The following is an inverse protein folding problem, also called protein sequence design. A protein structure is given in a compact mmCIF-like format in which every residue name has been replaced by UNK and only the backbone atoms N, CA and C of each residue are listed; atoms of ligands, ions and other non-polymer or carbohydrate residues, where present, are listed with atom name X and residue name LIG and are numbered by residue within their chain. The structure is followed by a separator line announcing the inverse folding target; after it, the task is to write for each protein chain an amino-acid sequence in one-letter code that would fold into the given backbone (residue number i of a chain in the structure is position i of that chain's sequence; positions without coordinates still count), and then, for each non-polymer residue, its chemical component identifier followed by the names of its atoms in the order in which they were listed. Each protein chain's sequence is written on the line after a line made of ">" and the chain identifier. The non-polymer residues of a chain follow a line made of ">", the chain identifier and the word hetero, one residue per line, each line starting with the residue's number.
data_IF_093881765253
#
_entry.id   IF_093881765253
#
_cell.length_a   1.000
_cell.length_b   1.000
_cell.length_c   1.000
_cell.angle_alpha   90.00
_cell.angle_beta   90.00
_cell.angle_gamma   90.00
#
_symmetry.space_group_name_H-M   'P 1'
#
loop_
_entity.id
_entity.type
_entity.pdbx_description
1 polymer ?
#
# COMPACT_ATOMS: atom_id res chain seq x y z
N UNK A 1 68.10 36.35 16.11
CA UNK A 1 67.31 35.25 15.95
C UNK A 1 67.04 33.88 15.67
N UNK A 2 67.13 33.67 17.53
CA UNK A 2 65.00 33.27 17.49
C UNK A 2 65.39 31.77 17.17
N UNK A 3 65.32 30.84 18.51
CA UNK A 3 64.21 30.05 18.92
C UNK A 3 63.72 28.79 18.12
N UNK A 4 64.15 27.85 18.45
CA UNK A 4 62.87 27.35 19.36
C UNK A 4 62.78 26.60 19.69
N UNK A 5 62.50 25.22 21.09
CA UNK A 5 63.11 24.29 22.00
C UNK A 5 61.40 23.76 22.25
N UNK A 6 61.37 22.30 22.08
CA UNK A 6 60.63 21.83 22.32
C UNK A 6 58.95 21.22 21.74
N UNK A 7 59.14 20.18 21.47
CA UNK A 7 57.96 19.49 21.38
C UNK A 7 58.19 17.80 20.99
N UNK A 8 58.78 17.37 22.07
CA UNK A 8 58.38 15.78 21.87
C UNK A 8 58.01 14.81 23.18
N UNK A 9 57.86 15.62 24.46
CA UNK A 9 57.20 14.92 25.73
C UNK A 9 55.85 15.06 26.19
N UNK A 10 54.68 15.47 24.88
CA UNK A 10 53.49 15.63 25.53
C UNK A 10 52.32 14.53 24.76
N UNK A 11 52.77 14.28 23.51
CA UNK A 11 51.58 12.88 23.20
C UNK A 11 51.71 11.72 23.88
N UNK A 12 53.06 11.05 24.78
CA UNK A 12 52.86 9.93 24.66
C UNK A 12 52.01 9.64 26.57
N UNK A 13 51.95 11.08 27.39
CA UNK A 13 51.12 10.86 28.08
C UNK A 13 49.47 11.48 28.04
N UNK A 14 49.69 11.89 27.06
CA UNK A 14 47.83 12.05 27.02
C UNK A 14 47.09 10.29 26.13
N UNK A 15 47.92 10.10 25.41
CA UNK A 15 47.20 8.74 25.23
C UNK A 15 46.90 7.50 26.18
N UNK A 16 48.45 7.54 27.28
CA UNK A 16 47.93 6.30 28.10
C UNK A 16 46.74 7.15 29.29
N UNK A 17 46.50 8.20 28.99
CA UNK A 17 45.59 8.60 29.87
C UNK A 17 43.98 8.37 29.90
N UNK A 18 43.97 8.51 28.44
CA UNK A 18 42.75 8.18 27.72
C UNK A 18 42.66 6.96 27.44
N UNK A 19 43.08 5.78 27.44
CA UNK A 19 43.40 4.66 27.70
C UNK A 19 42.52 3.76 28.86
N UNK A 20 43.41 4.38 29.79
CA UNK A 20 42.89 3.66 31.41
C UNK A 20 41.76 4.72 32.04
N UNK A 21 41.03 5.82 31.34
CA UNK A 21 39.96 6.19 31.35
C UNK A 21 38.93 5.35 30.91
N UNK A 22 38.82 4.99 29.68
CA UNK A 22 38.09 4.38 28.91
C UNK A 22 37.58 2.79 29.47
N UNK A 23 38.70 2.28 29.51
CA UNK A 23 38.93 1.15 30.50
C UNK A 23 38.20 0.68 31.58
N UNK A 24 38.32 2.19 32.51
CA UNK A 24 37.50 2.47 34.06
C UNK A 24 36.08 2.88 33.57
N UNK A 25 35.82 3.83 32.39
CA UNK A 25 34.51 3.96 32.11
C UNK A 25 33.49 2.48 31.22
N UNK A 26 34.18 1.34 31.06
CA UNK A 26 33.49 0.69 30.27
C UNK A 26 33.17 -0.78 31.30
N UNK A 27 33.92 -0.49 32.76
CA UNK A 27 33.86 -1.67 33.31
C UNK A 27 32.85 -0.71 34.42
N UNK A 28 32.42 0.32 34.40
CA UNK A 28 31.57 0.91 35.40
C UNK A 28 29.97 0.72 34.94
N UNK A 29 30.22 0.97 33.29
CA UNK A 29 28.74 0.42 32.44
C UNK A 29 28.57 -0.72 32.49
N UNK A 30 29.35 -1.91 32.86
CA UNK A 30 29.49 -3.18 32.87
C UNK A 30 29.47 -4.12 34.23
N UNK A 31 29.61 -3.04 35.36
CA UNK A 31 28.93 -3.43 36.29
C UNK A 31 27.85 -2.60 36.69
N UNK A 32 27.42 -1.44 36.68
CA UNK A 32 25.59 -1.36 36.25
C UNK A 32 24.88 -1.81 35.78
N UNK A 33 24.82 -2.63 34.46
CA UNK A 33 23.88 -3.71 33.94
C UNK A 33 23.99 -5.16 34.91
N UNK A 34 25.01 -5.36 36.00
CA UNK A 34 24.71 -6.15 36.63
C UNK A 34 23.64 -6.42 37.96
N UNK A 35 23.46 -4.97 38.09
CA UNK A 35 22.93 -4.91 39.27
C UNK A 35 21.20 -4.29 39.41
N UNK A 36 20.63 -4.85 38.54
CA UNK A 36 19.35 -4.11 38.38
C UNK A 36 17.87 -5.08 37.06
N UNK A 37 18.56 -6.41 37.76
CA UNK A 37 17.28 -7.17 37.21
C UNK A 37 15.49 -6.53 37.09
N UNK A 38 15.08 -5.78 37.53
CA UNK A 38 14.17 -5.31 37.88
C UNK A 38 14.18 -3.88 36.66
N UNK A 39 15.43 -3.05 36.42
CA UNK A 39 15.23 -1.83 35.52
C UNK A 39 15.25 -2.60 33.79
N UNK A 40 15.58 -4.54 33.92
CA UNK A 40 15.75 -4.72 32.35
C UNK A 40 14.20 -5.35 32.27
N UNK A 41 13.72 -6.34 33.43
CA UNK A 41 12.38 -6.38 33.73
C UNK A 41 11.40 -5.23 32.95
N UNK A 42 11.69 -4.00 33.56
CA UNK A 42 10.76 -3.22 33.36
C UNK A 42 10.79 -2.31 31.91
N UNK A 43 11.76 -2.23 31.57
CA UNK A 43 12.05 -1.68 30.06
C UNK A 43 11.51 -2.77 28.90
N UNK A 44 11.69 -4.62 28.90
CA UNK A 44 11.28 -5.19 28.43
C UNK A 44 9.74 -5.23 28.69
N UNK A 45 9.01 -4.82 29.86
CA UNK A 45 7.85 -5.25 29.92
C UNK A 45 6.79 -3.98 29.18
N UNK A 46 7.59 -2.47 28.95
CA UNK A 46 7.08 -1.56 28.94
C UNK A 46 7.58 -1.81 27.10
N UNK A 47 8.41 -1.93 26.78
CA UNK A 47 8.98 -2.42 25.33
C UNK A 47 7.79 -3.42 24.76
N UNK A 48 7.32 -4.63 25.71
CA UNK A 48 6.29 -5.25 24.64
C UNK A 48 4.93 -4.62 25.61
N UNK A 49 4.45 -3.58 26.33
CA UNK A 49 3.22 -3.15 26.56
C UNK A 49 2.95 -2.33 25.42
N UNK A 50 4.11 -1.75 24.62
CA UNK A 50 4.51 -0.66 23.32
C UNK A 50 3.81 -1.99 22.52
N UNK A 51 4.23 -2.45 22.42
CA UNK A 51 4.11 -3.82 21.25
C UNK A 51 2.97 -4.09 20.99
N UNK A 52 2.51 -4.93 21.98
CA UNK A 52 0.57 -4.78 22.19
C UNK A 52 0.05 -3.88 21.81
N UNK A 53 -0.17 -2.71 23.09
CA UNK A 53 -0.86 -1.70 22.29
C UNK A 53 -0.80 -1.15 20.66
N UNK A 54 -0.01 -1.33 19.77
CA UNK A 54 0.55 -0.94 18.46
C UNK A 54 -0.20 -1.97 18.08
N UNK A 55 0.16 -3.09 18.07
CA UNK A 55 -0.43 -4.57 17.38
C UNK A 55 -2.16 -4.19 17.33
N UNK A 56 -2.59 -3.90 18.80
CA UNK A 56 -4.14 -3.80 18.93
C UNK A 56 -4.72 -2.77 17.92
N UNK A 57 -4.03 -1.08 17.76
CA UNK A 57 -4.55 -0.43 17.23
C UNK A 57 -4.25 -0.46 16.03
N UNK A 58 -3.58 -1.51 15.31
CA UNK A 58 -3.64 -1.96 13.55
C UNK A 58 -5.02 -3.03 13.65
N UNK A 59 -5.10 -3.72 14.04
CA UNK A 59 -6.20 -4.66 14.09
C UNK A 59 -7.33 -4.00 13.84
N UNK A 60 -7.39 -3.00 14.70
CA UNK A 60 -9.19 -2.11 14.82
C UNK A 60 -9.20 -1.15 13.77
N UNK A 61 -7.94 -0.83 12.89
CA UNK A 61 -7.82 0.21 11.91
C UNK A 61 -8.46 -0.50 10.50
N UNK A 62 -7.74 -1.84 10.49
CA UNK A 62 -7.82 -2.65 9.57
C UNK A 62 -9.67 -3.28 9.68
N UNK A 63 -10.00 -3.68 11.03
CA UNK A 63 -11.51 -3.56 11.25
C UNK A 63 -12.60 -2.59 10.47
N UNK A 64 -11.93 -1.59 10.80
CA UNK A 64 -12.45 -0.18 10.38
C UNK A 64 -13.02 -0.18 9.11
N UNK A 65 -11.68 0.02 8.08
CA UNK A 65 -11.40 -0.10 6.69
C UNK A 65 -12.44 -1.25 6.19
N UNK A 66 -12.74 -2.70 6.95
CA UNK A 66 -14.02 -3.46 6.43
C UNK A 66 -14.75 -3.16 6.50
N UNK A 67 -15.46 -3.12 7.50
CA UNK A 67 -16.37 -2.05 7.87
C UNK A 67 -17.06 -0.93 6.65
N UNK A 68 -16.01 -0.11 6.79
CA UNK A 68 -16.31 1.06 5.47
C UNK A 68 -16.26 0.36 4.16
N UNK A 69 -15.87 -0.14 3.85
CA UNK A 69 -15.74 -1.06 2.55
C UNK A 69 -16.92 -1.87 2.47
N UNK A 70 -17.60 -2.51 3.36
CA UNK A 70 -19.43 -3.07 3.60
C UNK A 70 -19.91 -1.86 3.24
N UNK A 71 -19.79 -0.85 4.01
CA UNK A 71 -20.94 0.24 3.61
C UNK A 71 -21.15 0.65 2.62
N UNK A 72 -20.12 1.00 1.89
CA UNK A 72 -19.91 1.10 0.57
C UNK A 72 -20.21 0.00 -0.69
N UNK A 73 -19.95 -1.35 -0.18
CA UNK A 73 -21.07 -2.44 -1.28
C UNK A 73 -19.85 -2.86 -1.71
N UNK A 74 -18.38 -2.61 -1.35
CA UNK A 74 -17.31 -2.83 -1.96
C UNK A 74 -16.44 -3.63 -1.21
N UNK A 75 -16.86 -4.93 0.17
CA UNK A 75 -16.80 -5.83 0.60
C UNK A 75 -17.92 -6.81 1.16
N UNK A 76 -18.64 -7.63 0.00
CA UNK A 76 -19.52 -8.19 0.16
C UNK A 76 -19.23 -9.55 1.20
N UNK A 77 -18.15 -10.23 1.75
CA UNK A 77 -17.91 -11.13 2.19
C UNK A 77 -18.06 -11.00 3.73
N UNK A 78 -18.13 -11.91 4.44
CA UNK A 78 -18.01 -12.08 6.18
C UNK A 78 -17.39 -12.33 6.75
N UNK A 79 -16.56 -11.63 7.39
CA UNK A 79 -15.42 -11.77 8.34
C UNK A 79 -15.68 -12.69 9.78
N UNK A 80 -15.31 -14.04 9.10
CA UNK A 80 -15.24 -14.82 10.54
C UNK A 80 -13.96 -14.88 11.54
N UNK A 81 -13.41 -14.88 12.71
CA UNK A 81 -12.04 -15.49 13.36
C UNK A 81 -12.69 -16.64 14.07
N UNK A 82 -11.59 -17.17 13.02
CA UNK A 82 -11.69 -18.68 13.73
C UNK A 82 -10.32 -18.78 14.65
N UNK A 83 -10.53 -19.36 15.84
CA UNK A 83 -9.99 -19.52 16.58
C UNK A 83 -9.17 -20.43 16.54
N UNK A 84 -7.85 -20.79 16.29
CA UNK A 84 -7.03 -22.23 16.64
C UNK A 84 -5.83 -22.36 17.06
N UNK A 85 -5.90 -23.02 18.32
CA UNK A 85 -4.51 -23.05 19.07
C UNK A 85 -4.04 -21.61 19.87
N UNK A 86 -4.35 -20.78 20.65
CA UNK A 86 -3.67 -19.42 20.88
C UNK A 86 -3.59 -18.84 19.84
N UNK A 87 -3.74 -18.73 18.61
CA UNK A 87 -3.83 -17.65 17.62
C UNK A 87 -5.00 -17.33 17.07
N UNK A 88 -5.26 -16.25 16.76
CA UNK A 88 -6.49 -16.01 16.23
C UNK A 88 -5.85 -15.88 14.35
N UNK A 89 -6.86 -16.80 13.85
CA UNK A 89 -6.52 -16.90 12.67
C UNK A 89 -7.92 -16.25 11.87
N UNK A 90 -7.42 -15.15 10.79
CA UNK A 90 -8.72 -14.49 10.26
C UNK A 90 -9.34 -15.24 9.17
N UNK A 91 -10.55 -15.69 8.64
CA UNK A 91 -11.23 -16.51 7.25
C UNK A 91 -12.06 -15.89 7.19
N UNK A 92 -11.97 -15.40 5.52
CA UNK A 92 -12.99 -14.46 4.93
C UNK A 92 -13.83 -15.52 4.61
N UNK A 93 -15.07 -15.59 4.21
CA UNK A 93 -16.29 -16.75 3.86
C UNK A 93 -17.42 -15.51 3.10
N UNK A 94 -17.72 -16.62 2.56
CA UNK A 94 -18.92 -16.42 1.42
C UNK A 94 -20.08 -15.89 2.33
N UNK A 95 -21.06 -14.44 1.77
CA UNK A 95 -21.70 -14.35 2.91
C UNK A 95 -23.09 -13.62 1.80
N UNK A 96 -24.28 -14.66 1.88
CA UNK A 96 -25.58 -14.14 1.00
C UNK A 96 -26.03 -12.65 1.34
N UNK A 97 -25.71 -12.28 2.59
CA UNK A 97 -26.77 -11.28 3.24
C UNK A 97 -25.61 -9.90 2.26
N UNK A 98 -24.48 -9.88 2.26
CA UNK A 98 -23.67 -8.86 1.74
C UNK A 98 -24.17 -8.88 -0.28
N UNK A 99 -24.79 -9.73 -0.85
CA UNK A 99 -25.09 -10.22 -2.30
C UNK A 99 -26.75 -9.29 -1.80
N UNK A 100 -27.68 -9.71 -0.66
CA UNK A 100 -28.60 -8.74 -1.07
C UNK A 100 -28.53 -7.81 -0.67
N UNK A 101 -27.70 -7.53 0.01
CA UNK A 101 -27.25 -5.49 0.68
C UNK A 101 -27.21 -4.70 -0.92
N UNK A 102 -26.43 -5.17 -1.87
CA UNK A 102 -25.85 -5.25 -2.71
C UNK A 102 -27.25 -4.64 -3.07
N UNK A 103 -27.61 -5.75 -4.26
CA UNK A 103 -29.05 -5.39 -5.05
C UNK A 103 -29.71 -4.52 -4.37
N UNK A 104 -30.15 -4.00 -3.10
CA UNK A 104 -30.59 -3.51 -2.04
C UNK A 104 -30.57 -2.24 -2.24
N UNK A 105 -28.76 -1.73 -2.70
CA UNK A 105 -28.14 -0.39 -2.80
C UNK A 105 -28.26 -0.26 -4.06
N UNK A 106 -28.18 -1.40 -5.41
CA UNK A 106 -28.07 -1.12 -7.00
C UNK A 106 -30.20 -0.13 -6.91
N UNK A 107 -30.81 -0.93 -6.66
CA UNK A 107 -32.46 -0.27 -6.75
C UNK A 107 -32.39 1.06 -5.94
N UNK A 108 -31.29 0.97 -5.08
CA UNK A 108 -31.64 2.08 -4.28
C UNK A 108 -31.20 3.67 -5.09
N UNK A 109 -29.97 3.35 -5.64
CA UNK A 109 -29.32 4.01 -6.74
C UNK A 109 -30.22 4.16 -7.81
N UNK A 110 -30.94 3.22 -8.49
CA UNK A 110 -32.01 3.34 -9.33
C UNK A 110 -33.10 4.50 -8.98
N UNK A 111 -33.95 4.20 -7.97
CA UNK A 111 -34.75 5.10 -7.11
C UNK A 111 -34.43 6.35 -7.36
N UNK A 112 -33.00 6.64 -6.83
CA UNK A 112 -32.73 7.51 -6.55
C UNK A 112 -32.56 9.04 -8.47
N UNK A 113 -31.88 8.01 -8.92
CA UNK A 113 -32.19 8.49 -10.49
C UNK A 113 -33.29 8.82 -10.91
N UNK A 114 -34.11 8.03 -10.48
CA UNK A 114 -35.98 8.11 -11.04
C UNK A 114 -36.07 9.50 -10.31
N UNK A 115 -36.05 10.22 -9.07
CA UNK A 115 -35.98 11.19 -8.84
C UNK A 115 -34.98 12.50 -8.99
N UNK A 116 -33.88 12.18 -8.80
CA UNK A 116 -32.85 13.03 -9.73
C UNK A 116 -32.87 14.08 -10.79
N UNK A 117 -33.52 12.98 -11.74
CA UNK A 117 -32.80 13.34 -13.28
C UNK A 117 -34.22 14.71 -13.31
N UNK A 118 -35.79 14.48 -13.30
CA UNK A 118 -36.69 15.32 -13.57
C UNK A 118 -36.44 16.39 -12.15
N UNK A 119 -35.69 16.23 -11.07
CA UNK A 119 -35.34 17.45 -10.83
C UNK A 119 -34.49 18.29 -11.05
N UNK A 120 -33.37 17.60 -12.13
CA UNK A 120 -32.61 18.37 -12.53
C UNK A 120 -32.64 19.35 -13.47
N UNK A 121 -33.90 18.50 -14.71
CA UNK A 121 -34.82 19.04 -15.68
C UNK A 121 -35.40 20.41 -15.17
N UNK A 122 -35.64 20.86 -13.90
CA UNK A 122 -37.05 21.31 -13.19
C UNK A 122 -35.60 23.00 -13.14
N UNK A 123 -34.81 22.40 -12.35
CA UNK A 123 -33.67 23.38 -11.62
C UNK A 123 -33.31 24.73 -12.93
N UNK A 124 -33.15 25.90 -12.40
CA UNK A 124 -32.59 27.15 -13.35
C UNK A 124 -31.44 27.38 -12.40
N UNK A 125 -30.58 27.37 -13.08
CA UNK A 125 -29.35 28.00 -12.93
C UNK A 125 -28.21 28.78 -14.30
N UNK A 126 -27.63 29.44 -13.75
CA UNK A 126 -27.14 30.65 -14.19
C UNK A 126 -26.32 30.36 -15.76
N UNK A 127 -25.90 29.12 -16.12
CA UNK A 127 -25.31 28.63 -17.30
C UNK A 127 -26.10 27.31 -17.92
N UNK A 128 -27.47 27.61 -17.47
CA UNK A 128 -27.81 26.32 -18.30
C UNK A 128 -28.13 26.45 -19.80
N UNK A 129 -27.71 25.44 -20.22
CA UNK A 129 -28.07 24.98 -21.34
C UNK A 129 -29.16 23.71 -21.90
N UNK A 130 -29.08 23.48 -23.17
CA UNK A 130 -29.88 22.30 -23.47
C UNK A 130 -28.70 21.19 -23.57
N UNK A 131 -26.87 21.64 -23.88
CA UNK A 131 -25.96 20.92 -24.12
C UNK A 131 -25.25 20.47 -22.55
N UNK A 132 -25.11 21.45 -21.58
CA UNK A 132 -25.07 21.37 -20.70
C UNK A 132 -26.12 19.99 -19.60
N UNK A 133 -27.09 20.20 -19.86
CA UNK A 133 -28.40 19.55 -19.37
C UNK A 133 -28.27 17.95 -19.80
N UNK A 134 -28.29 18.14 -21.09
CA UNK A 134 -27.70 16.88 -21.70
C UNK A 134 -26.52 15.77 -20.82
N UNK A 135 -26.08 16.63 -20.73
CA UNK A 135 -24.15 16.04 -20.64
C UNK A 135 -24.56 15.78 -18.71
N UNK A 136 -25.03 16.62 -18.08
CA UNK A 136 -25.74 16.15 -16.59
C UNK A 136 -26.68 15.04 -16.49
N UNK A 137 -27.21 14.71 -17.35
CA UNK A 137 -28.10 13.58 -17.32
C UNK A 137 -27.58 12.03 -17.81
N UNK A 138 -26.87 12.36 -19.06
CA UNK A 138 -25.97 11.41 -19.21
C UNK A 138 -24.76 11.01 -18.14
N UNK A 139 -24.07 11.67 -17.71
CA UNK A 139 -23.00 11.33 -16.78
C UNK A 139 -24.14 10.99 -15.29
N UNK A 140 -25.16 11.68 -14.64
CA UNK A 140 -25.91 10.68 -14.25
C UNK A 140 -26.19 9.65 -14.15
N UNK A 141 -26.70 9.12 -15.12
CA UNK A 141 -27.16 7.67 -16.00
C UNK A 141 -26.20 6.46 -15.93
N UNK A 142 -24.90 7.25 -16.50
CA UNK A 142 -23.53 6.62 -16.68
C UNK A 142 -22.77 6.35 -15.68
N UNK A 143 -22.89 7.32 -14.10
CA UNK A 143 -22.25 6.89 -13.16
C UNK A 143 -23.01 6.26 -12.17
N UNK A 144 -24.51 5.91 -12.20
CA UNK A 144 -25.18 4.97 -11.91
C UNK A 144 -25.14 3.77 -12.69
N UNK A 145 -25.25 3.57 -13.77
CA UNK A 145 -24.59 2.03 -14.60
C UNK A 145 -23.60 1.38 -14.04
N UNK A 146 -22.39 2.37 -14.19
CA UNK A 146 -21.27 1.94 -13.19
C UNK A 146 -21.03 1.45 -12.06
N UNK A 147 -21.64 2.19 -11.29
CA UNK A 147 -21.95 1.66 -9.46
C UNK A 147 -23.01 0.52 -9.69
N UNK A 148 -23.76 0.07 -10.18
CA UNK A 148 -24.77 -0.56 -10.36
C UNK A 148 -24.11 -2.28 -11.25
N UNK A 149 -23.05 -1.96 -12.52
CA UNK A 149 -21.99 -2.57 -12.65
C UNK A 149 -20.81 -3.14 -11.66
N UNK A 150 -20.58 -2.34 -10.77
CA UNK A 150 -19.33 -2.56 -10.36
C UNK A 150 -20.00 -3.52 -8.57
N UNK A 151 -20.98 -3.14 -8.46
CA UNK A 151 -21.92 -3.89 -7.03
C UNK A 151 -21.96 -4.79 -7.69
N UNK A 152 -22.74 -5.79 -8.89
CA UNK A 152 -23.07 -6.68 -9.54
C UNK A 152 -21.77 -7.51 -9.72
N UNK A 153 -20.97 -6.50 -10.43
CA UNK A 153 -19.36 -7.80 -10.47
C UNK A 153 -19.14 -8.37 -8.61
N UNK A 154 -18.92 -7.34 -7.81
CA UNK A 154 -18.38 -7.82 -6.71
C UNK A 154 -19.62 -8.59 -5.80
N UNK A 155 -21.03 -9.04 -6.51
CA UNK A 155 -21.80 -10.27 -5.94
C UNK A 155 -21.52 -11.25 -7.19
N UNK A 156 -21.30 -11.07 -8.47
CA UNK A 156 -20.51 -12.47 -8.95
C UNK A 156 -19.57 -13.13 -8.02
N UNK A 157 -18.70 -12.30 -8.16
CA UNK A 157 -17.12 -12.61 -8.40
C UNK A 157 -16.97 -12.94 -6.88
N UNK A 158 -17.81 -12.33 -6.11
CA UNK A 158 -17.76 -12.55 -4.29
C UNK A 158 -16.72 -13.62 -3.99
N UNK A 159 -16.86 -14.77 -4.37
CA UNK A 159 -15.84 -16.27 -4.24
C UNK A 159 -14.50 -15.80 -5.09
N UNK A 160 -14.61 -15.18 -5.25
CA UNK A 160 -12.67 -14.70 -5.95
C UNK A 160 -12.06 -13.38 -5.08
N UNK A 161 -12.90 -12.97 -5.05
CA UNK A 161 -12.67 -11.48 -3.91
C UNK A 161 -12.23 -12.44 -2.55
N UNK A 162 -13.04 -13.53 -1.93
CA UNK A 162 -12.60 -14.26 -0.48
C UNK A 162 -11.58 -15.15 -0.55
N UNK A 163 -11.29 -16.08 -2.07
CA UNK A 163 -9.96 -16.57 -2.25
C UNK A 163 -8.98 -15.81 -2.13
N UNK A 164 -8.36 -14.56 -2.49
CA UNK A 164 -7.75 -13.64 -2.66
C UNK A 164 -7.32 -13.26 -1.54
N UNK A 165 -8.48 -12.86 -0.83
CA UNK A 165 -7.90 -11.88 1.15
C UNK A 165 -7.84 -13.59 1.52
N UNK A 166 -7.95 -14.65 1.30
CA UNK A 166 -7.52 -15.73 2.27
C UNK A 166 -6.29 -15.98 2.04
N UNK A 167 -5.82 -16.34 0.56
CA UNK A 167 -4.48 -16.62 -0.16
C UNK A 167 -3.57 -15.70 0.11
N UNK A 168 -3.49 -14.23 0.34
CA UNK A 168 -3.03 -13.39 0.89
C UNK A 168 -2.61 -13.21 2.07
N UNK A 169 -3.85 -13.89 3.45
CA UNK A 169 -3.66 -14.05 5.04
C UNK A 169 -2.74 -15.19 5.05
N UNK A 170 -2.74 -16.51 3.78
CA UNK A 170 -1.66 -17.23 4.38
C UNK A 170 -0.57 -17.23 3.85
N UNK A 171 -0.46 -16.16 2.60
CA UNK A 171 1.56 -16.04 2.43
C UNK A 171 1.80 -15.33 3.81
N UNK A 172 0.74 -13.81 4.20
CA UNK A 172 1.34 -13.46 5.60
C UNK A 172 1.87 -14.36 6.39
N UNK A 173 0.92 -15.32 6.39
CA UNK A 173 0.68 -16.34 7.73
C UNK A 173 2.30 -16.99 7.76
N UNK A 174 2.41 -17.85 6.45
CA UNK A 174 3.95 -18.51 6.16
C UNK A 174 5.31 -17.43 6.47
N UNK A 175 4.92 -16.40 5.71
CA UNK A 175 6.15 -15.37 6.09
C UNK A 175 6.58 -14.93 7.09
N UNK A 176 5.24 -14.75 8.30
CA UNK A 176 5.34 -14.51 9.74
C UNK A 176 6.28 -15.61 10.11
N UNK A 177 5.78 -16.98 10.07
CA UNK A 177 6.46 -17.89 10.50
C UNK A 177 8.00 -17.94 9.90
N UNK A 178 8.29 -18.04 8.51
CA UNK A 178 9.47 -18.07 8.25
C UNK A 178 10.55 -17.64 8.69
N UNK A 179 10.31 -15.84 8.49
CA UNK A 179 11.22 -15.07 8.85
C UNK A 179 10.98 -14.15 10.41
N UNK A 180 10.10 -14.66 11.41
CA UNK A 180 10.10 -14.50 12.89
C UNK A 180 11.31 -13.19 13.39
N UNK A 181 12.40 -12.71 12.56
CA UNK A 181 13.31 -11.81 12.53
C UNK A 181 12.91 -10.65 11.60
N UNK A 182 12.62 -10.57 10.29
CA UNK A 182 12.66 -10.02 9.71
C UNK A 182 10.67 -9.08 9.56
N UNK A 183 11.07 -8.27 10.76
CA UNK A 183 10.72 -6.45 11.22
C UNK A 183 9.06 -6.45 10.65
N UNK A 184 8.46 -6.25 11.87
CA UNK A 184 7.01 -5.77 12.39
C UNK A 184 6.98 -4.11 11.41
N UNK A 185 8.09 -3.49 11.81
CA UNK A 185 8.39 -2.18 12.16
C UNK A 185 8.06 -1.57 10.09
N UNK A 186 8.44 -2.10 9.16
CA UNK A 186 8.21 -1.65 7.52
C UNK A 186 7.12 -1.96 6.92
N UNK A 187 6.40 -3.23 7.93
CA UNK A 187 4.74 -3.18 7.31
C UNK A 187 4.02 -2.58 8.36
N UNK A 188 4.27 -1.98 9.19
CA UNK A 188 3.89 -0.82 9.91
C UNK A 188 4.12 0.51 9.59
N UNK A 189 5.07 0.96 8.51
CA UNK A 189 5.20 1.96 7.82
C UNK A 189 4.03 2.21 6.66
N UNK A 190 3.89 0.60 5.75
CA UNK A 190 3.30 0.46 4.83
C UNK A 190 1.70 0.53 5.68
N UNK A 191 1.36 0.08 6.56
CA UNK A 191 0.18 0.58 6.57
C UNK A 191 -0.10 1.57 7.63
N UNK A 192 0.78 2.78 8.05
CA UNK A 192 0.68 4.25 8.26
C UNK A 192 0.58 4.70 7.14
N UNK A 193 0.98 4.18 5.96
CA UNK A 193 1.03 5.53 4.51
C UNK A 193 -0.42 4.82 3.94
N UNK A 194 -0.64 3.68 4.12
CA UNK A 194 -1.81 3.16 3.73
C UNK A 194 -3.70 4.33 4.27
N UNK A 195 -3.36 4.39 5.44
CA UNK A 195 -3.76 5.33 6.28
C UNK A 195 -4.16 6.89 6.05
N UNK A 196 -3.16 7.34 5.98
CA UNK A 196 -2.84 8.66 5.34
C UNK A 196 -3.24 8.93 4.65
N UNK A 197 -3.35 7.93 3.54
CA UNK A 197 -3.99 8.02 1.99
C UNK A 197 -5.49 8.11 2.06
N UNK A 198 -5.85 7.35 2.65
CA UNK A 198 -7.51 6.96 3.43
C UNK A 198 -7.75 8.16 3.80
N UNK A 199 -7.47 8.73 4.74
CA UNK A 199 -8.00 9.78 5.16
C UNK A 199 -7.81 11.31 4.58
N UNK A 200 -6.50 11.22 3.78
CA UNK A 200 -6.28 12.38 2.59
C UNK A 200 -7.35 12.70 1.56
N UNK A 201 -8.43 11.07 1.15
CA UNK A 201 -9.17 10.84 0.65
C UNK A 201 -10.17 11.57 1.10
N UNK A 202 -10.78 11.14 2.57
CA UNK A 202 -11.80 12.12 2.75
C UNK A 202 -11.63 13.20 3.44
N UNK A 203 -10.63 13.70 3.54
CA UNK A 203 -10.57 15.33 3.50
C UNK A 203 -10.67 16.19 2.57
N UNK A 204 -10.66 15.50 1.29
CA UNK A 204 -10.72 15.80 0.13
C UNK A 204 -12.41 15.79 -0.52
N UNK A 205 -12.99 15.03 0.01
CA UNK A 205 -14.28 14.45 -0.26
C UNK A 205 -14.97 16.25 0.57
N UNK A 206 -14.76 16.01 2.31
CA UNK A 206 -15.61 17.19 2.71
C UNK A 206 -14.60 18.61 2.08
N UNK A 207 -13.53 18.84 1.61
CA UNK A 207 -13.08 20.20 1.37
C UNK A 207 -14.16 19.74 -0.55
N UNK A 208 -14.10 19.19 -1.25
CA UNK A 208 -14.96 18.76 -2.48
C UNK A 208 -16.74 19.64 -1.94
N UNK A 209 -17.57 18.89 -1.28
CA UNK A 209 -18.44 19.06 -0.94
C UNK A 209 -18.97 20.14 -0.05
N UNK A 210 -17.60 21.04 0.60
CA UNK A 210 -17.86 22.15 1.01
C UNK A 210 -17.89 23.33 -0.18
N UNK A 211 -16.96 23.00 -0.86
CA UNK A 211 -16.76 24.30 -1.95
C UNK A 211 -17.80 23.86 -3.00
N UNK A 212 -18.52 22.71 -3.05
CA UNK A 212 -19.53 22.64 -4.00
C UNK A 212 -20.69 23.30 -3.40
N UNK A 213 -21.04 23.60 -1.91
CA UNK A 213 -21.81 24.36 -1.29
C UNK A 213 -21.76 25.60 -1.57
N UNK A 214 -20.63 26.59 -1.36
CA UNK A 214 -20.11 27.80 -1.43
C UNK A 214 -20.41 27.94 -2.79
N UNK A 215 -20.27 27.43 -3.79
CA UNK A 215 -20.12 27.60 -5.64
C UNK A 215 -21.28 27.87 -6.35
N UNK A 216 -22.30 26.99 -5.44
CA UNK A 216 -23.50 26.46 -6.47
C UNK A 216 -24.82 26.29 -5.47
N UNK A 217 -24.42 26.58 -4.27
CA UNK A 217 -25.77 26.17 -3.23
C UNK A 217 -26.39 25.14 -3.36
N UNK A 218 -26.08 24.66 -3.79
CA UNK A 218 -26.26 22.82 -4.20
C UNK A 218 -27.01 22.29 -2.73
N UNK A 219 -28.51 21.48 -3.50
CA UNK A 219 -29.09 20.77 -2.89
C UNK A 219 -28.60 19.16 -2.65
N UNK A 220 -28.90 18.38 -1.31
CA UNK A 220 -28.26 16.86 -1.14
C UNK A 220 -28.87 16.21 -2.66
N UNK A 221 -29.64 16.65 -3.54
CA UNK A 221 -30.04 15.59 -4.65
C UNK A 221 -28.85 15.98 -5.74
N UNK A 222 -27.88 17.21 -5.87
CA UNK A 222 -27.13 17.17 -6.51
C UNK A 222 -25.85 16.27 -6.34
N UNK A 223 -25.49 15.87 -5.09
CA UNK A 223 -24.32 15.11 -4.36
C UNK A 223 -25.20 13.81 -4.75
N UNK A 224 -25.84 12.99 -4.79
CA UNK A 224 -26.17 11.84 -4.72
C UNK A 224 -26.01 11.97 -6.40
N UNK A 225 -26.31 12.78 -7.36
CA UNK A 225 -26.06 12.32 -8.71
C UNK A 225 -24.35 12.80 -9.48
N UNK A 226 -24.13 13.83 -8.60
CA UNK A 226 -22.34 13.51 -9.37
C UNK A 226 -21.62 13.31 -8.25
N UNK A 227 -21.18 13.05 -7.29
CA UNK A 227 -20.51 13.28 -6.26
C UNK A 227 -20.40 12.30 -5.39
N UNK A 228 -21.68 11.35 -5.48
CA UNK A 228 -21.54 9.79 -5.12
C UNK A 228 -21.00 9.08 -6.23
N UNK A 229 -21.29 8.70 -7.39
CA UNK A 229 -20.43 8.18 -8.13
C UNK A 229 -19.06 7.98 -8.70
N UNK A 230 -18.66 9.05 -8.43
CA UNK A 230 -17.28 9.96 -8.05
C UNK A 230 -16.50 8.72 -6.84
N UNK A 231 -17.21 9.22 -6.00
CA UNK A 231 -17.11 9.24 -5.13
C UNK A 231 -16.91 7.20 -4.75
N UNK A 232 -17.92 6.70 -4.98
CA UNK A 232 -18.16 4.99 -5.31
C UNK A 232 -16.67 4.33 -5.98
N UNK A 233 -16.87 5.04 -7.67
CA UNK A 233 -15.53 4.76 -8.24
C UNK A 233 -14.41 5.26 -7.75
N UNK A 234 -13.90 6.54 -6.79
CA UNK A 234 -12.55 6.72 -6.39
C UNK A 234 -12.26 5.73 -5.32
N UNK A 235 -13.15 5.16 -4.17
CA UNK A 235 -12.92 4.08 -3.02
C UNK A 235 -12.70 3.12 -3.89
N UNK A 236 -13.63 2.18 -4.89
CA UNK A 236 -12.78 1.06 -5.92
C UNK A 236 -11.51 1.39 -5.79
N UNK A 237 -11.07 2.05 -6.93
CA UNK A 237 -9.73 2.68 -6.93
C UNK A 237 -8.30 2.68 -5.68
N UNK A 238 -9.28 3.32 -4.83
CA UNK A 238 -8.55 3.10 -3.16
C UNK A 238 -8.44 1.81 -3.10
N UNK A 239 -9.61 1.11 -2.65
CA UNK A 239 -9.81 -0.43 -2.14
C UNK A 239 -8.36 -1.10 -3.37
N UNK A 240 -8.45 -1.18 -4.52
CA UNK A 240 -7.66 -1.72 -5.69
C UNK A 240 -6.06 -1.58 -4.93
N UNK A 241 -5.55 0.04 -4.91
CA UNK A 241 -4.16 0.55 -4.53
C UNK A 241 -4.09 -0.09 -3.04
N UNK A 242 -5.06 -0.21 -2.26
CA UNK A 242 -4.56 -1.30 -0.84
C UNK A 242 -3.76 -2.25 -1.35
N UNK A 243 -5.00 -3.18 -1.90
CA UNK A 243 -4.61 -4.34 -2.07
C UNK A 243 -3.11 -4.73 -2.92
N UNK A 244 -2.73 -3.72 -4.26
CA UNK A 244 -1.71 -3.87 -4.72
C UNK A 244 -0.74 -3.49 -3.93
N UNK A 245 -1.20 -2.43 -2.47
CA UNK A 245 0.50 -2.02 -2.20
C UNK A 245 1.09 -2.96 -0.68
N UNK A 246 -0.14 -4.02 -0.43
CA UNK A 246 0.45 -5.17 0.39
C UNK A 246 1.08 -6.23 -0.38
N UNK A 247 0.33 -6.61 -1.74
CA UNK A 247 1.16 -7.74 -2.79
C UNK A 247 2.69 -7.07 -2.77
N UNK A 248 2.21 -5.73 -3.06
CA UNK A 248 4.04 -5.29 -3.47
C UNK A 248 5.30 -5.12 -2.56
N UNK A 249 4.51 -5.00 -1.45
CA UNK A 249 5.02 -4.92 0.41
C UNK A 249 5.69 -6.49 0.52
N UNK A 250 4.72 -7.84 0.17
CA UNK A 250 5.02 -9.37 0.54
C UNK A 250 6.31 -9.64 -0.61
N UNK A 251 5.79 -9.13 -2.13
CA UNK A 251 7.38 -9.12 -2.75
C UNK A 251 8.50 -8.28 -2.59
N UNK A 252 8.43 -7.21 -2.27
CA UNK A 252 9.93 -7.17 -1.94
C UNK A 252 10.51 -7.70 -0.30
N UNK A 253 9.85 -7.78 0.38
CA UNK A 253 10.22 -8.80 1.71
C UNK A 253 10.69 -10.11 0.75
N UNK A 254 10.28 -10.89 -0.02
CA UNK A 254 10.26 -12.07 -0.52
C UNK A 254 12.08 -12.06 -1.45
N UNK A 255 11.83 -10.37 -1.90
CA UNK A 255 13.22 -10.35 -2.70
C UNK A 255 14.07 -9.67 -2.08
N UNK A 256 14.47 -8.73 -0.49
CA UNK A 256 15.09 -9.03 0.25
C UNK A 256 15.86 -10.19 1.29
N UNK A 257 14.73 -11.37 1.20
CA UNK A 257 14.97 -12.68 1.94
C UNK A 257 15.92 -13.60 0.31
N UNK A 258 15.78 -13.42 -0.41
CA UNK A 258 16.63 -14.31 -1.31
C UNK A 258 18.21 -13.62 -1.80
N UNK A 259 17.88 -11.72 -1.33
CA UNK A 259 19.03 -10.81 -1.13
C UNK A 259 20.05 -11.23 0.04
N UNK A 260 19.02 -11.64 0.86
CA UNK A 260 20.01 -11.79 2.23
C UNK A 260 20.66 -13.33 2.43
N UNK A 261 19.95 -14.19 2.07
CA UNK A 261 20.56 -15.22 1.67
C UNK A 261 21.82 -15.32 0.55
N UNK A 262 21.82 -14.48 -0.76
CA UNK A 262 23.07 -14.49 -1.58
C UNK A 262 23.71 -13.73 -0.66
N UNK A 263 23.53 -12.50 -0.02
CA UNK A 263 25.19 -11.61 0.84
C UNK A 263 25.20 -12.28 1.97
N UNK A 264 24.84 -13.54 2.80
CA UNK A 264 25.43 -14.20 3.91
C UNK A 264 26.37 -15.34 3.21
N UNK A 265 26.51 -15.59 1.86
CA UNK A 265 27.53 -15.88 1.54
C UNK A 265 29.07 -14.98 1.36
N UNK A 266 28.36 -13.44 1.26
CA UNK A 266 29.99 -12.78 1.36
C UNK A 266 30.30 -12.41 2.79
N UNK A 267 31.19 -12.19 3.67
CA UNK A 267 31.68 -11.57 4.33
C UNK A 267 31.98 -9.99 4.19
N UNK A 268 31.64 -9.10 4.68
CA UNK A 268 31.61 -7.31 4.98
C UNK A 268 32.84 -7.63 5.12
N UNK A 269 33.80 -6.69 4.28
CA UNK A 269 35.60 -6.11 4.11
C UNK A 269 36.04 -6.17 5.38
N UNK A 270 37.26 -7.32 5.73
CA UNK A 270 38.17 -6.77 6.35
C UNK A 270 39.09 -6.94 5.57
N UNK A 271 40.31 -5.93 5.02
CA UNK A 271 41.27 -6.49 4.12
C UNK A 271 42.59 -7.23 4.90
N UNK A 272 42.40 -8.28 4.51
CA UNK A 272 42.90 -9.27 5.06
C UNK A 272 43.47 -10.03 3.90
N UNK A 273 44.78 -9.55 3.25
CA UNK A 273 45.97 -10.19 2.38
C UNK A 273 45.20 -11.69 2.19
N UNK A 274 45.58 -12.15 0.88
CA UNK A 274 46.52 -13.26 0.38
C UNK A 274 45.59 -14.34 0.24
N UNK A 275 44.98 -14.55 -1.01
CA UNK A 275 44.39 -15.59 -1.82
C UNK A 275 43.70 -16.59 -0.96
N UNK A 276 42.58 -16.52 -0.57
CA UNK A 276 41.29 -17.60 -0.51
C UNK A 276 40.23 -17.49 -1.15
N UNK A 277 40.33 -18.75 -2.16
CA UNK A 277 39.17 -18.94 -2.89
C UNK A 277 37.80 -18.74 -2.72
N UNK A 278 37.22 -18.03 -3.05
CA UNK A 278 35.56 -17.36 -2.66
C UNK A 278 34.73 -18.87 -2.68
N UNK A 279 34.58 -19.46 -1.55
CA UNK A 279 33.84 -20.69 -1.20
C UNK A 279 32.67 -20.46 -0.66
N UNK A 280 31.13 -19.76 -1.18
CA UNK A 280 30.07 -19.70 -0.49
C UNK A 280 29.57 -21.13 -0.60
N UNK A 281 29.94 -22.67 0.38
CA UNK A 281 29.04 -23.25 0.63
C UNK A 281 27.49 -23.12 0.99
N UNK A 282 26.83 -23.49 -0.33
CA UNK A 282 25.32 -23.74 -0.42
C UNK A 282 25.11 -24.90 0.53
N UNK A 283 25.15 -24.70 2.24
CA UNK A 283 24.31 -25.82 2.76
C UNK A 283 22.78 -26.12 2.45
N UNK A 284 22.53 -27.72 2.54
CA UNK A 284 21.43 -28.41 2.27
C UNK A 284 20.16 -27.58 2.72
N UNK A 285 20.39 -26.65 3.50
CA UNK A 285 19.12 -26.19 4.38
C UNK A 285 18.74 -24.75 3.29
N UNK A 286 20.16 -23.85 2.84
CA UNK A 286 19.66 -22.81 1.99
C UNK A 286 19.36 -23.00 0.94
N UNK A 287 19.55 -24.26 0.51
CA UNK A 287 19.11 -24.60 -0.69
C UNK A 287 17.40 -24.92 -0.75
N UNK A 288 17.09 -25.62 0.32
CA UNK A 288 15.21 -25.48 0.97
C UNK A 288 14.70 -24.36 1.31
N UNK A 289 15.60 -23.33 1.79
CA UNK A 289 14.86 -22.16 2.13
C UNK A 289 14.69 -20.87 0.60
N UNK A 290 15.84 -21.28 -0.09
CA UNK A 290 15.96 -20.70 -1.71
C UNK A 290 14.37 -21.46 -2.44
N UNK A 291 14.16 -22.96 -2.11
CA UNK A 291 13.16 -23.22 -2.67
C UNK A 291 11.56 -22.80 -2.16
N UNK A 292 11.63 -22.62 -0.79
CA UNK A 292 11.03 -22.45 -0.09
C UNK A 292 10.34 -20.59 -0.88
N UNK A 293 11.24 -20.04 -0.93
CA UNK A 293 11.07 -18.74 -0.89
C UNK A 293 10.55 -18.84 -2.40
N UNK A 294 10.82 -19.71 -3.70
CA UNK A 294 10.63 -19.08 -5.35
C UNK A 294 8.68 -19.65 -5.24
N UNK A 295 8.90 -20.61 -4.21
CA UNK A 295 7.27 -21.29 -3.79
C UNK A 295 6.25 -20.22 -3.64
N UNK A 296 6.93 -19.05 -2.85
CA UNK A 296 6.10 -18.06 -2.16
C UNK A 296 6.09 -16.60 -3.79
N UNK A 297 7.20 -16.47 -4.34
CA UNK A 297 7.10 -15.79 -5.26
C UNK A 297 6.06 -16.19 -6.49
N UNK A 298 6.42 -17.62 -6.64
CA UNK A 298 4.81 -18.06 -7.60
C UNK A 298 3.41 -17.84 -6.86
N UNK A 299 3.42 -18.38 -6.12
CA UNK A 299 1.89 -17.68 -4.71
C UNK A 299 1.52 -16.35 -4.70
N UNK A 300 3.19 -15.60 -4.98
CA UNK A 300 2.27 -14.33 -4.90
C UNK A 300 1.76 -13.79 -6.41
N UNK A 301 2.53 -14.16 -7.40
CA UNK A 301 2.40 -14.16 -8.59
C UNK A 301 0.84 -14.69 -8.81
N UNK A 302 0.48 -15.40 -8.49
CA UNK A 302 -0.89 -16.27 -8.69
C UNK A 302 -1.65 -15.15 -8.04
N UNK A 303 -1.83 -14.91 -6.97
CA UNK A 303 -2.67 -13.89 -6.03
C UNK A 303 -2.37 -12.77 -6.79
N UNK A 304 -1.11 -12.23 -7.31
CA UNK A 304 -1.59 -10.77 -8.55
C UNK A 304 -2.07 -10.79 -9.28
N UNK A 305 -2.17 -11.88 -9.83
CA UNK A 305 -3.11 -12.37 -11.34
C UNK A 305 -4.27 -11.99 -11.14
N UNK A 306 -4.87 -13.19 -9.92
CA UNK A 306 -6.41 -13.03 -9.68
C UNK A 306 -6.62 -12.03 -9.15
N UNK A 307 -5.94 -11.02 -8.44
CA UNK A 307 -6.39 -9.55 -8.15
C UNK A 307 -6.35 -8.75 -9.57
N UNK A 308 -5.70 -8.94 -10.50
CA UNK A 308 -5.38 -8.57 -11.92
C UNK A 308 -6.58 -8.64 -12.48
N UNK A 309 -6.97 -9.72 -12.43
CA UNK A 309 -8.29 -10.23 -13.27
C UNK A 309 -9.83 -9.60 -13.15
N UNK A 310 -10.25 -10.19 -11.33
CA UNK A 310 -11.05 -9.43 -10.46
C UNK A 310 -11.33 -7.88 -10.75
N UNK A 311 -10.25 -7.08 -10.53
CA UNK A 311 -10.03 -5.85 -10.50
C UNK A 311 -10.35 -5.28 -12.42
N UNK A 312 -9.73 -5.93 -13.40
CA UNK A 312 -9.40 -5.70 -14.59
C UNK A 312 -10.97 -5.04 -15.18
N UNK A 313 -11.73 -5.44 -14.95
CA UNK A 313 -13.58 -4.98 -15.75
C UNK A 313 -14.35 -3.72 -14.48
N UNK A 314 -14.20 -3.64 -13.70
CA UNK A 314 -14.75 -2.98 -12.78
C UNK A 314 -13.80 -1.14 -12.94
N UNK A 315 -12.57 -1.62 -13.10
CA UNK A 315 -11.46 -0.36 -13.10
C UNK A 315 -11.60 -0.04 -14.70
N UNK A 316 -11.53 -0.70 -15.32
CA UNK A 316 -12.62 -0.33 -17.00
C UNK A 316 -13.33 0.31 -16.98
N UNK A 317 -14.74 0.38 -16.26
CA UNK A 317 -15.62 0.89 -16.23
C UNK A 317 -15.46 1.84 -15.46
N UNK A 318 -14.99 1.75 -14.13
CA UNK A 318 -14.64 3.56 -13.59
C UNK A 318 -13.75 4.13 -14.31
N UNK A 319 -12.76 3.89 -14.51
CA UNK A 319 -11.77 5.06 -15.58
C UNK A 319 -12.42 5.56 -16.74
N UNK A 320 -13.51 4.76 -17.07
CA UNK A 320 -14.07 5.41 -18.69
C UNK A 320 -14.90 6.60 -17.73
N UNK A 321 -15.89 6.77 -16.77
CA UNK A 321 -16.40 7.20 -16.45
C UNK A 321 -15.92 8.15 -15.42
N UNK A 322 -14.87 8.40 -14.87
CA UNK A 322 -13.78 8.83 -14.38
C UNK A 322 -13.08 10.30 -15.55
N UNK A 323 -12.71 9.23 -16.94
CA UNK A 323 -12.29 10.38 -17.58
C UNK A 323 -12.98 11.31 -18.27
N UNK A 324 -14.64 10.44 -18.73
CA UNK A 324 -15.50 11.73 -19.05
C UNK A 324 -15.87 12.85 -18.43
N UNK A 325 -16.05 12.28 -16.64
CA UNK A 325 -16.38 13.53 -15.73
C UNK A 325 -15.26 14.56 -15.30
N UNK A 326 -13.85 14.12 -16.07
CA UNK A 326 -12.53 14.89 -16.25
C UNK A 326 -12.98 15.93 -17.82
N UNK A 327 -12.86 15.64 -18.42
CA UNK A 327 -13.78 16.25 -19.67
C UNK A 327 -14.64 17.29 -19.09
N UNK A 328 -15.38 16.67 -18.90
CA UNK A 328 -16.63 17.72 -18.49
C UNK A 328 -16.27 19.29 -17.01
N UNK A 329 -15.80 18.49 -16.22
CA UNK A 329 -14.86 19.34 -15.50
C UNK A 329 -13.87 20.65 -15.88
N UNK A 330 -12.89 19.69 -17.31
CA UNK A 330 -11.89 20.18 -17.57
C UNK A 330 -12.61 21.51 -18.79
N UNK A 331 -14.15 21.30 -19.35
CA UNK A 331 -14.57 22.12 -20.45
C UNK A 331 -15.15 23.20 -19.35
N UNK A 332 -15.35 23.30 -17.76
CA UNK A 332 -15.47 24.17 -17.29
C UNK A 332 -14.63 24.97 -16.88
N UNK A 333 -13.46 24.26 -16.62
CA UNK A 333 -12.31 25.00 -16.38
C UNK A 333 -11.94 26.33 -17.61
N UNK A 334 -11.89 25.48 -18.66
CA UNK A 334 -10.96 26.15 -20.42
C UNK A 334 -12.62 27.30 -21.06
N UNK A 335 -13.47 26.94 -20.78
CA UNK A 335 -14.70 27.80 -20.88
C UNK A 335 -14.46 29.16 -20.85
N UNK A 336 -14.37 29.63 -19.58
CA UNK A 336 -14.53 30.93 -18.77
C UNK A 336 -12.71 31.21 -19.38
N UNK A 337 -11.49 30.89 -19.58
CA UNK A 337 -10.62 31.44 -19.95
C UNK A 337 -10.41 31.92 -22.02
N UNK A 338 -11.47 31.11 -22.85
CA UNK A 338 -11.63 31.16 -24.02
C UNK A 338 -12.55 32.40 -24.29
N UNK A 339 -13.21 31.95 -23.19
CA UNK A 339 -14.71 33.47 -23.46
C UNK A 339 -14.20 34.69 -22.58
N UNK A 340 -13.28 35.74 -23.28
CA UNK A 340 -12.81 37.02 -22.68
C UNK A 340 -13.79 37.55 -21.62
N UNK A 341 -14.84 37.71 -21.98
CA UNK A 341 -16.01 38.72 -21.06
C UNK A 341 -16.36 37.74 -19.77
N UNK A 342 -16.23 36.65 -19.57
CA UNK A 342 -16.90 35.91 -18.19
C UNK A 342 -16.02 36.20 -17.37
N UNK A 343 -16.09 37.09 -16.24
CA UNK A 343 -14.84 36.58 -15.09
C UNK A 343 -15.67 35.67 -14.30
N UNK A 344 -15.01 34.46 -14.09
CA UNK A 344 -15.69 33.47 -13.45
C UNK A 344 -15.31 33.70 -11.97
N UNK A 345 -16.07 33.74 -11.50
CA UNK A 345 -15.83 33.80 -9.73
C UNK A 345 -15.17 32.86 -9.40
N UNK A 346 -14.13 33.43 -8.56
CA UNK A 346 -13.02 32.33 -7.11
C UNK A 346 -13.80 31.89 -6.83
N UNK A 347 -14.87 31.51 -6.38
CA UNK A 347 -15.20 29.87 -5.85
C UNK A 347 -15.93 29.00 -6.84
N UNK A 348 -16.42 29.26 -8.11
CA UNK A 348 -16.38 28.19 -9.04
C UNK A 348 -15.30 27.92 -9.59
N UNK A 349 -14.17 28.78 -9.66
CA UNK A 349 -13.10 28.28 -10.07
C UNK A 349 -12.01 27.29 -8.98
N UNK A 350 -12.18 27.59 -7.69
CA UNK A 350 -11.84 27.06 -6.95
C UNK A 350 -12.19 25.61 -6.40
N UNK A 351 -13.60 25.31 -6.81
CA UNK A 351 -14.44 24.01 -7.14
C UNK A 351 -14.02 22.80 -8.07
N UNK A 352 -14.13 23.75 -8.90
CA UNK A 352 -13.05 23.09 -10.35
C UNK A 352 -12.00 22.61 -10.12
N UNK A 353 -10.93 23.13 -9.51
CA UNK A 353 -9.48 22.90 -9.46
C UNK A 353 -9.88 22.00 -8.04
N UNK A 354 -10.53 22.02 -7.45
CA UNK A 354 -10.78 20.72 -6.01
C UNK A 354 -11.46 19.55 -6.82
N UNK A 355 -12.28 19.23 -7.59
CA UNK A 355 -12.87 18.33 -9.09
C UNK A 355 -11.72 17.70 -9.79
N UNK A 356 -10.73 18.56 -10.55
CA UNK A 356 -9.54 18.05 -10.83
C UNK A 356 -8.88 17.07 -9.87
N UNK A 357 -8.42 17.50 -8.94
CA UNK A 357 -7.43 16.91 -7.73
C UNK A 357 -8.45 15.99 -7.46
N UNK A 358 -9.64 15.68 -6.94
CA UNK A 358 -10.38 14.86 -6.39
C UNK A 358 -10.43 13.39 -7.47
N UNK A 359 -10.55 14.19 -8.42
CA UNK A 359 -10.36 12.68 -10.04
C UNK A 359 -9.19 11.94 -10.19
N UNK A 360 -7.98 12.98 -9.90
CA UNK A 360 -6.54 12.39 -10.72
C UNK A 360 -6.13 11.69 -9.31
N UNK A 361 -6.25 12.59 -8.07
CA UNK A 361 -5.63 11.60 -6.88
C UNK A 361 -5.59 10.39 -6.47
N UNK A 362 -6.81 9.52 -6.94
CA UNK A 362 -6.66 7.87 -7.09
C UNK A 362 -6.29 7.03 -8.25
N UNK A 363 -6.35 7.42 -9.24
CA UNK A 363 -5.33 7.21 -10.51
C UNK A 363 -4.27 7.41 -10.27
N UNK A 364 -3.77 8.68 -9.92
CA UNK A 364 -2.24 8.76 -9.62
C UNK A 364 -1.60 7.94 -8.47
N UNK A 365 -2.22 7.63 -7.36
CA UNK A 365 -2.10 6.63 -7.01
C UNK A 365 -1.67 5.02 -6.82
N UNK A 366 -2.87 4.89 -7.75
CA UNK A 366 -2.75 3.30 -8.53
C UNK A 366 -1.95 3.44 -9.23
N UNK A 367 -1.66 4.09 -10.39
CA UNK A 367 -0.75 3.96 -11.51
C UNK A 367 0.44 4.01 -11.22
N UNK A 368 0.99 5.04 -9.76
CA UNK A 368 2.35 4.77 -9.32
C UNK A 368 2.37 3.18 -8.48
N UNK A 369 1.77 3.27 -7.68
CA UNK A 369 1.70 1.52 -7.50
C UNK A 369 1.93 0.36 -8.23
N UNK A 370 1.28 0.41 -9.19
CA UNK A 370 1.47 -0.54 -10.28
C UNK A 370 2.34 -0.62 -10.70
N UNK A 371 3.09 0.78 -11.48
CA UNK A 371 4.84 0.75 -11.86
C UNK A 371 5.58 0.37 -11.03
N UNK A 372 5.65 0.26 -9.41
CA UNK A 372 6.42 0.00 -8.63
C UNK A 372 5.93 -1.44 -8.20
N UNK A 373 5.06 -1.84 -8.14
CA UNK A 373 4.84 -3.84 -8.13
C UNK A 373 5.72 -4.44 -9.62
N UNK A 374 5.50 -3.73 -10.49
CA UNK A 374 5.96 -4.60 -12.05
C UNK A 374 7.67 -4.02 -12.00
N UNK A 375 7.91 -3.34 -11.23
CA UNK A 375 9.31 -2.96 -11.05
C UNK A 375 10.18 -4.06 -10.00
N UNK A 376 9.65 -4.34 -8.88
CA UNK A 376 9.51 -5.26 -7.89
C UNK A 376 9.68 -6.89 -8.37
N UNK A 377 8.41 -7.17 -9.09
CA UNK A 377 8.58 -8.51 -10.16
C UNK A 377 10.23 -8.29 -10.96
N UNK A 378 9.94 -7.13 -11.52
CA UNK A 378 11.54 -7.40 -12.48
C UNK A 378 12.50 -7.36 -11.47
N UNK A 379 12.53 -6.78 -10.34
CA UNK A 379 13.82 -7.14 -9.31
C UNK A 379 14.62 -8.74 -9.32
N UNK A 380 12.80 -9.49 -9.15
CA UNK A 380 13.17 -10.70 -8.79
C UNK A 380 14.47 -11.53 -9.67
N UNK A 381 14.14 -11.18 -10.96
CA UNK A 381 14.86 -11.74 -12.23
C UNK A 381 16.00 -11.41 -11.72
N UNK A 382 16.94 -10.04 -11.59
CA UNK A 382 18.38 -9.74 -11.39
C UNK A 382 18.52 -10.19 -10.21
N UNK A 383 18.05 -10.61 -9.14
CA UNK A 383 18.29 -11.31 -7.87
C UNK A 383 19.11 -12.32 -8.59
N UNK A 384 18.05 -13.62 -9.24
CA UNK A 384 17.91 -14.68 -9.59
C UNK A 384 19.25 -15.32 -10.34
N UNK A 385 18.96 -14.30 -11.28
CA UNK A 385 20.67 -14.21 -12.43
C UNK A 385 21.53 -13.80 -11.60
N UNK A 386 21.94 -13.03 -10.90
CA UNK A 386 22.86 -12.92 -9.92
C UNK A 386 23.01 -14.26 -8.90
N UNK A 387 22.74 -15.07 -8.48
CA UNK A 387 22.19 -15.95 -7.98
C UNK A 387 23.44 -17.67 -9.10
N UNK A 388 22.44 -17.76 -10.02
CA UNK A 388 22.89 -18.17 -10.84
C UNK A 388 24.24 -18.02 -11.69
N UNK A 389 24.48 -16.74 -11.77
CA UNK A 389 25.98 -16.41 -12.14
C UNK A 389 26.78 -16.99 -11.12
N UNK A 390 26.54 -16.64 -9.51
CA UNK A 390 27.52 -17.10 -8.47
C UNK A 390 27.63 -18.95 -8.35
N UNK A 391 26.49 -19.26 -8.68
CA UNK A 391 26.47 -21.18 -8.72
C UNK A 391 27.11 -21.56 -9.90
N UNK A 392 27.09 -20.94 -10.85
CA UNK A 392 27.96 -21.39 -12.46
C UNK A 392 29.37 -20.84 -12.23
N UNK A 393 29.56 -19.84 -11.65
CA UNK A 393 31.19 -19.58 -11.27
C UNK A 393 31.84 -20.22 -10.35
N UNK A 394 31.24 -21.25 -9.88
CA UNK A 394 31.73 -22.19 -8.49
C UNK A 394 31.91 -23.50 -9.56
N UNK A 395 31.23 -24.21 -10.28
CA UNK A 395 31.34 -25.31 -10.94
C UNK A 395 32.13 -25.05 -11.97
N UNK A 396 31.98 -24.73 -12.96
CA UNK A 396 33.69 -23.94 -13.69
C UNK A 396 35.03 -23.72 -13.08
N UNK A 397 34.90 -23.47 -11.90
CA UNK A 397 35.86 -23.55 -11.09
C UNK A 397 35.99 -24.88 -10.08
N UNK A 398 35.08 -25.55 -10.24
CA UNK A 398 36.03 -26.93 -9.78
C UNK A 398 36.15 -28.19 -10.74
N UNK A 399 36.28 -27.98 -11.99
CA UNK A 399 36.30 -28.76 -13.01
C UNK A 399 37.84 -28.19 -13.66
N UNK A 400 38.07 -27.24 -14.00
CA UNK A 400 39.33 -26.89 -13.98
C UNK A 400 40.35 -27.33 -12.39
N UNK A 401 39.52 -27.25 -11.53
CA UNK A 401 40.39 -28.00 -10.42
C UNK A 401 41.04 -29.34 -10.36
N UNK A 402 39.89 -30.41 -10.81
CA UNK A 402 40.19 -31.26 -10.73
C UNK A 402 40.92 -31.74 -12.14
N UNK A 403 41.00 -31.23 -13.52
CA UNK A 403 42.00 -31.35 -14.43
C UNK A 403 43.30 -30.64 -14.67
N UNK A 404 43.67 -30.36 -13.45
CA UNK A 404 45.06 -29.68 -13.18
C UNK A 404 45.88 -30.85 -11.66
N UNK A 405 45.11 -32.07 -11.41
CA UNK A 405 45.56 -32.54 -10.79
C UNK A 405 45.69 -33.93 -11.45
#
# INVERSE_FOLDING_TARGET
>A
MEEDSGCKNVFDSVENSIFMDAYKINNFFKNLNKDNPAAEKISKQKVIKIKSELHQNSFWMLKMSIIFFKLIGLATFAHHIVMRKKRSLYTFQYSEFGIVYNVILSSLIIASNYLSIPFRLNLEYENKSNLTVGIEVLQTVLGSLVICTILFIYCIDQKSLVRIANRLMDVEHEMDCLYHLYQPLRRQHIFCAMIIVCILKVCLLILLLTTEILAFHTGPVSWLSDILPTFHVGWLLIQYFLLVTIIQADFADVNQAIQSLTRVGTPDLRPQSLYQTRRVVFSNSTVHQLLQLRDMHCHLCEISEDVSDFYSLPVLFGFTFLFLTLIYNGYYLFSPLLMTDNILEYETLSNTFIWLIFLIYPISLLTNRTTKILNEIGKTGNVIHGLLRCAIGKETKSEVRHEVT
#
